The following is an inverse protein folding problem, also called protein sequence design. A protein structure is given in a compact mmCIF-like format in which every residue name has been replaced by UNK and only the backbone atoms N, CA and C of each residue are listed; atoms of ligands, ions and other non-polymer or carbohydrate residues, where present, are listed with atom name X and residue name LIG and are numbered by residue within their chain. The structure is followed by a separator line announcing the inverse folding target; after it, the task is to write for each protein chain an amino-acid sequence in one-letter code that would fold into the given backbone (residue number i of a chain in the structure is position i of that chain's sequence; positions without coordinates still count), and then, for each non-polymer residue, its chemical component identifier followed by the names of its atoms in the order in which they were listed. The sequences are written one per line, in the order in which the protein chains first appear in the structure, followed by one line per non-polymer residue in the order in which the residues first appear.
data_IF_996579314658
#
_entry.id   IF_996579314658
#
_cell.length_a   1.000
_cell.length_b   1.000
_cell.length_c   1.000
_cell.angle_alpha   90.00
_cell.angle_beta   90.00
_cell.angle_gamma   90.00
#
_symmetry.space_group_name_H-M   'P 1'
#
loop_
_entity.id
_entity.type
_entity.pdbx_description
1 polymer ?
#
# COMPACT_ATOMS: atom_id res chain seq x y z
N UNK A 1 7.19 9.18 2.43
CA UNK A 1 7.54 8.01 1.85
C UNK A 1 7.97 7.98 0.77
N UNK A 2 8.76 8.78 -0.45
CA UNK A 2 9.40 9.12 -1.30
C UNK A 2 10.69 9.07 -0.63
N UNK A 3 11.01 9.80 0.20
CA UNK A 3 12.65 9.70 1.14
C UNK A 3 12.94 8.54 1.63
N UNK A 4 11.76 7.95 2.10
CA UNK A 4 12.32 6.53 2.41
C UNK A 4 12.85 5.24 1.40
N UNK A 5 11.72 5.10 0.49
CA UNK A 5 12.19 4.43 -1.02
C UNK A 5 13.23 4.65 -1.25
N UNK A 6 13.62 5.73 -1.61
CA UNK A 6 15.10 6.05 -2.41
C UNK A 6 15.93 5.54 -1.78
N UNK A 7 16.27 5.82 -0.25
CA UNK A 7 17.39 5.20 0.81
C UNK A 7 17.16 3.47 0.64
N UNK A 8 15.87 2.93 0.96
CA UNK A 8 15.84 1.61 0.67
C UNK A 8 16.52 1.38 -0.86
N UNK A 9 15.60 1.43 -1.69
CA UNK A 9 16.86 1.45 -3.00
C UNK A 9 18.15 1.88 -2.97
N UNK A 10 18.69 2.23 -2.81
CA UNK A 10 20.18 2.37 -2.48
C UNK A 10 20.68 1.58 -1.78
N UNK A 11 20.21 1.11 -0.94
CA UNK A 11 20.54 -0.10 0.09
C UNK A 11 20.23 -1.52 -0.31
N UNK A 12 19.59 -1.37 -1.12
CA UNK A 12 18.97 -3.30 -1.48
C UNK A 12 19.77 -3.30 -2.56
N UNK A 13 19.97 -4.61 -2.71
CA UNK A 13 21.14 -5.30 -3.61
C UNK A 13 20.33 -5.54 -4.41
N UNK A 14 21.24 -5.22 -5.92
CA UNK A 14 20.23 -6.09 -7.43
C UNK A 14 19.78 -7.02 -7.21
N UNK A 15 18.75 -7.06 -7.61
CA UNK A 15 17.31 -8.75 -7.69
C UNK A 15 17.14 -9.05 -5.78
N UNK A 16 17.52 -7.96 -5.28
CA UNK A 16 16.75 -7.89 -3.73
C UNK A 16 15.85 -7.22 -3.64
N UNK A 17 14.94 -7.83 -2.61
CA UNK A 17 13.40 -7.83 -1.97
C UNK A 17 13.29 -6.52 -1.36
N UNK A 18 12.16 -5.62 -1.12
CA UNK A 18 11.74 -5.05 -0.23
C UNK A 18 9.85 -5.01 -0.14
N UNK A 19 10.02 -5.74 0.85
CA UNK A 19 8.05 -5.72 1.33
C UNK A 19 7.48 -4.83 2.14
N UNK A 20 6.66 -4.33 2.04
CA UNK A 20 5.58 -3.14 2.86
C UNK A 20 4.39 -3.55 2.77
N UNK A 21 4.23 -3.81 4.10
CA UNK A 21 2.65 -4.20 4.93
C UNK A 21 2.09 -2.47 4.71
N UNK A 22 1.20 -2.33 4.54
CA UNK A 22 0.07 -0.78 4.66
C UNK A 22 -1.14 -1.35 4.62
N UNK A 23 -1.95 -0.41 5.10
CA UNK A 23 -3.37 -0.29 5.06
C UNK A 23 -4.29 0.72 4.20
N UNK A 24 -5.00 0.10 3.68
CA UNK A 24 -5.42 1.75 2.61
C UNK A 24 -6.16 2.57 4.17
N UNK A 25 -6.67 3.59 3.79
CA UNK A 25 -7.67 4.68 4.84
C UNK A 25 -8.57 4.93 4.03
N UNK A 26 -9.46 5.23 4.63
CA UNK A 26 -10.60 6.07 3.78
C UNK A 26 -11.00 7.65 4.72
N UNK A 27 -11.55 8.69 4.53
CA UNK A 27 -11.89 9.74 4.99
C UNK A 27 -12.70 10.67 4.40
N UNK A 28 -13.79 11.15 5.06
CA UNK A 28 -15.02 11.54 4.66
C UNK A 28 -15.65 10.35 3.17
N UNK A 29 -15.70 9.17 3.54
CA UNK A 29 -16.27 8.77 1.84
C UNK A 29 -15.46 8.50 1.15
N UNK A 30 -14.11 8.66 1.31
CA UNK A 30 -13.07 8.80 0.02
C UNK A 30 -11.84 7.86 0.76
N UNK A 31 -11.31 6.86 -0.46
CA UNK A 31 -10.70 5.98 -0.26
C UNK A 31 -8.91 6.51 -0.66
N UNK A 32 -8.50 6.11 0.23
CA UNK A 32 -6.71 6.52 0.18
C UNK A 32 -6.13 5.37 -0.16
N UNK A 33 -5.87 4.66 -1.55
CA UNK A 33 -5.05 3.70 -2.12
C UNK A 33 -4.15 3.69 -1.71
N UNK A 34 -3.79 3.52 -0.72
CA UNK A 34 -1.84 3.81 0.03
C UNK A 34 -0.90 2.87 -0.91
N UNK A 35 -1.46 1.42 -0.44
CA UNK A 35 -1.04 0.52 -1.28
C UNK A 35 -0.60 0.77 -2.52
N UNK A 36 -1.32 1.38 -3.50
CA UNK A 36 -1.31 1.74 -4.99
C UNK A 36 -0.45 2.95 -4.96
N UNK A 37 -0.74 3.74 -4.07
CA UNK A 37 0.15 5.05 -4.20
C UNK A 37 1.79 4.73 -3.69
N UNK A 38 2.51 4.17 -2.65
CA UNK A 38 3.81 3.42 -2.31
C UNK A 38 4.30 2.48 -3.72
N UNK A 39 3.60 1.77 -4.88
CA UNK A 39 3.90 1.45 -5.81
C UNK A 39 4.06 2.01 -7.14
N UNK A 40 3.30 3.29 -6.97
CA UNK A 40 3.29 3.96 -7.57
C UNK A 40 4.99 5.01 -7.67
N UNK A 41 5.27 5.58 -6.29
CA UNK A 41 6.24 6.30 -6.13
C UNK A 41 7.23 5.27 -5.97
N UNK A 42 7.48 4.19 -5.89
CA UNK A 42 8.27 3.20 -5.52
C UNK A 42 9.13 2.78 -7.34
N UNK A 43 7.70 2.95 -8.09
CA UNK A 43 8.32 3.02 -10.05
C UNK A 43 9.33 3.85 -10.23
N UNK A 44 8.60 5.25 -9.88
CA UNK A 44 9.56 6.26 -10.06
C UNK A 44 10.53 6.50 -9.47
N UNK A 45 11.12 6.01 -8.75
CA UNK A 45 12.46 5.45 -7.80
C UNK A 45 12.95 4.81 -8.60
N UNK A 46 12.70 3.24 -8.75
CA UNK A 46 12.97 2.60 -10.27
C UNK A 46 13.04 1.35 -9.58
N UNK A 47 12.08 0.84 -8.40
CA UNK A 47 11.72 -0.27 -7.99
C UNK A 47 10.83 -0.80 -9.07
N UNK A 48 10.90 -1.96 -9.64
CA UNK A 48 10.05 -3.10 -10.22
C UNK A 48 8.80 -3.62 -8.48
N UNK A 49 7.53 -2.73 -9.30
CA UNK A 49 6.44 -3.69 -8.27
C UNK A 49 6.19 -5.03 -8.62
N UNK A 50 6.57 -5.56 -8.22
CA UNK A 50 6.42 -7.80 -8.65
C UNK A 50 4.12 -7.75 -8.03
N UNK A 51 4.34 -7.66 -6.82
CA UNK A 51 2.84 -7.72 -6.55
C UNK A 51 2.33 -6.81 -5.47
N UNK A 52 1.19 -7.09 -5.30
CA UNK A 52 0.46 -6.50 -4.01
C UNK A 52 -0.38 -7.14 -3.41
N UNK A 53 -0.35 -8.06 -2.58
CA UNK A 53 -0.90 -8.73 -2.35
C UNK A 53 -1.62 -8.65 -1.04
N UNK A 54 -3.11 -8.38 -1.33
CA UNK A 54 -4.13 -8.36 0.12
C UNK A 54 -4.15 -9.17 1.24
N UNK A 55 -3.81 -9.30 2.26
CA UNK A 55 -3.90 -9.62 3.14
C UNK A 55 -5.13 -10.14 4.08
N UNK A 56 -6.03 -8.74 4.44
CA UNK A 56 -6.78 -8.95 5.37
C UNK A 56 -7.36 -7.65 4.91
N UNK A 57 -8.79 -7.69 4.93
CA UNK A 57 -9.84 -6.76 5.17
C UNK A 57 -10.22 -5.72 6.70
N UNK A 58 -10.00 -4.34 6.25
CA UNK A 58 -10.14 -3.72 7.39
C UNK A 58 -11.49 -3.40 7.78
N UNK A 59 -11.71 -3.50 9.23
CA UNK A 59 -12.92 -3.40 9.61
C UNK A 59 -13.19 -2.30 9.99
N UNK A 60 -13.76 -1.20 9.95
CA UNK A 60 -14.23 -0.21 10.84
C UNK A 60 -15.07 -0.16 11.75
N UNK A 61 -15.25 1.21 12.65
CA UNK A 61 -16.43 0.85 13.58
C UNK A 61 -17.60 0.61 13.31
N UNK A 62 -18.61 -0.30 14.05
CA UNK A 62 -20.05 -0.24 13.40
C UNK A 62 -20.55 1.28 13.36
N UNK A 63 -20.49 2.11 13.76
CA UNK A 63 -21.06 3.38 13.54
C UNK A 63 -20.55 4.12 12.24
N UNK A 64 -19.37 3.61 11.48
CA UNK A 64 -18.92 3.98 10.19
C UNK A 64 -19.20 2.84 9.05
N UNK A 65 -19.61 1.90 9.51
CA UNK A 65 -19.63 0.85 8.79
C UNK A 65 -20.90 0.98 7.81
N UNK A 66 -22.31 1.50 7.92
CA UNK A 66 -23.20 2.05 7.18
C UNK A 66 -23.03 2.60 6.23
N UNK A 67 -22.02 3.58 6.39
CA UNK A 67 -21.80 4.53 5.37
C UNK A 67 -20.76 4.17 4.57
N UNK A 68 -19.39 3.05 5.17
CA UNK A 68 -18.16 3.00 4.47
C UNK A 68 -18.57 1.27 3.53
N UNK A 69 -20.03 0.92 3.78
CA UNK A 69 -20.70 -0.65 2.87
C UNK A 69 -19.89 -0.74 1.43
N UNK A 70 -20.24 0.24 0.71
CA UNK A 70 -19.61 0.18 -0.34
C UNK A 70 -17.94 -0.02 -0.64
N UNK A 71 -17.42 0.73 0.25
CA UNK A 71 -15.98 0.96 0.17
C UNK A 71 -15.04 -0.62 1.04
N UNK A 72 -15.70 -1.17 1.14
CA UNK A 72 -15.30 -2.44 2.32
C UNK A 72 -14.39 -3.13 1.89
N UNK A 73 -14.70 -3.60 0.32
CA UNK A 73 -13.59 -4.45 -0.19
C UNK A 73 -11.84 -3.18 -0.74
N UNK A 74 -12.13 -1.82 -0.64
CA UNK A 74 -10.57 -1.33 -0.53
C UNK A 74 -10.34 -1.03 0.85
N UNK A 75 -10.62 -0.77 1.88
CA UNK A 75 -10.53 -0.57 2.95
C UNK A 75 -9.78 -1.70 3.40
N UNK A 76 -8.31 -2.08 3.00
CA UNK A 76 -7.56 -3.63 3.20
C UNK A 76 -6.18 -3.09 3.23
N UNK A 77 -5.77 -4.19 4.34
CA UNK A 77 -4.27 -4.14 4.36
C UNK A 77 -3.43 -5.23 3.18
N UNK A 78 -2.00 -4.67 2.77
CA UNK A 78 -1.23 -4.97 1.41
C UNK A 78 0.04 -4.86 1.99
N UNK A 79 0.38 -6.38 1.20
CA UNK A 79 1.80 -5.94 0.92
C UNK A 79 2.53 -5.68 -0.34
N UNK A 80 3.09 -4.46 -0.17
CA UNK A 80 3.76 -4.21 -1.72
C UNK A 80 5.02 -4.95 -1.69
N UNK A 81 5.10 -5.63 -2.89
CA UNK A 81 6.97 -6.48 -3.27
C UNK A 81 7.17 -5.52 -4.22
N UNK A 82 8.71 -4.65 -3.78
CA UNK A 82 9.52 -4.57 -4.57
C UNK A 82 10.55 -5.46 -4.56
N UNK A 83 10.89 -5.22 -6.08
CA UNK A 83 12.95 -5.82 -6.41
C UNK A 83 13.43 -4.50 -7.11
N UNK A 84 14.43 -4.29 -6.77
CA UNK A 84 15.87 -3.69 -7.72
C UNK A 84 16.21 -3.76 -8.77
#
# INVERSE_FOLDING_TARGET
MYTLLSKLYLQTVKKGFVGIVVGNSAYSGVIIPTDILIAEIAKEIGFSVKSIFVTRHLTTSSQQKRELEYLKNYLRESIVVLEK
#
